data_IF_458014849669
#
_entry.id   IF_458014849669
#
_cell.length_a   1.000
_cell.length_b   1.000
_cell.length_c   1.000
_cell.angle_alpha   90.00
_cell.angle_beta   90.00
_cell.angle_gamma   90.00
#
_symmetry.space_group_name_H-M   'P 1'
#
loop_
_entity.id
_entity.type
_entity.pdbx_description
1 polymer ?
#
# COMPACT_ATOMS: atom_id res chain seq x y z
N UNK A 1 11.66 -16.75 -6.48
CA UNK A 1 11.07 -15.69 -6.36
C UNK A 1 11.46 -14.78 -5.78
N UNK A 2 12.20 -13.70 -6.98
CA UNK A 2 13.64 -12.68 -6.32
C UNK A 2 12.68 -11.41 -6.69
N UNK A 3 12.80 -10.89 -5.01
CA UNK A 3 13.00 -9.44 -4.60
C UNK A 3 14.00 -8.82 -5.35
N UNK A 4 14.66 -8.38 -6.33
CA UNK A 4 15.70 -7.68 -6.96
C UNK A 4 15.04 -6.03 -6.76
N UNK A 5 16.10 -5.08 -5.97
CA UNK A 5 16.40 -4.26 -5.49
C UNK A 5 15.23 -2.79 -5.37
N UNK A 6 15.07 -2.89 -4.40
CA UNK A 6 14.22 -1.52 -3.86
C UNK A 6 15.22 -0.54 -2.81
N UNK A 7 16.48 -0.43 -2.65
CA UNK A 7 16.96 0.29 -1.83
C UNK A 7 17.42 1.85 -1.98
N UNK A 8 16.91 2.52 -2.71
CA UNK A 8 16.71 4.27 -3.26
C UNK A 8 15.53 4.80 -3.33
N UNK A 9 14.67 4.79 -3.20
CA UNK A 9 13.64 5.15 -3.41
C UNK A 9 12.34 5.59 -2.28
N UNK A 10 12.66 5.79 -1.30
CA UNK A 10 12.23 5.91 0.14
C UNK A 10 11.25 6.63 0.73
N UNK A 11 10.28 7.65 0.13
CA UNK A 11 9.36 8.27 0.26
C UNK A 11 8.63 7.97 -0.71
N UNK A 12 8.55 7.75 -2.19
CA UNK A 12 7.88 7.61 -3.16
C UNK A 12 6.22 6.27 -2.86
N UNK A 13 7.09 5.36 -2.16
CA UNK A 13 6.01 4.20 -2.11
C UNK A 13 4.86 4.39 -1.03
N UNK A 14 5.03 4.88 -0.16
CA UNK A 14 4.16 5.56 0.84
C UNK A 14 3.01 6.28 0.25
N UNK A 15 3.48 7.49 0.13
CA UNK A 15 2.26 8.38 -0.85
C UNK A 15 1.38 8.01 -1.66
N UNK A 16 2.02 7.11 -2.65
CA UNK A 16 1.54 6.42 -3.94
C UNK A 16 0.25 5.56 -3.10
N UNK A 17 0.84 4.27 -2.18
CA UNK A 17 -0.05 3.64 -1.57
C UNK A 17 -0.84 4.79 -0.48
N UNK A 18 -1.13 5.14 -0.04
CA UNK A 18 -2.02 6.30 0.29
C UNK A 18 -2.74 7.05 -0.64
N UNK A 19 -2.83 7.76 -1.81
CA UNK A 19 -3.61 8.00 -2.87
C UNK A 19 -4.07 7.01 -3.54
N UNK A 20 -3.55 5.05 -3.76
CA UNK A 20 -4.41 4.56 -4.36
C UNK A 20 -5.80 3.93 -3.34
N UNK A 21 -5.42 3.84 -2.04
CA UNK A 21 -6.21 3.63 -0.78
C UNK A 21 -7.11 4.45 -0.69
N UNK A 22 -7.23 5.72 -0.75
CA UNK A 22 -7.64 6.75 -0.47
C UNK A 22 -9.12 6.57 -1.88
N UNK A 23 -8.40 6.59 -2.86
CA UNK A 23 -9.32 6.57 -4.38
C UNK A 23 -9.69 5.26 -4.21
N UNK A 24 -9.62 4.11 -3.83
CA UNK A 24 -10.26 2.55 -3.80
C UNK A 24 -11.39 2.85 -2.68
N UNK A 25 -10.61 3.42 -1.30
CA UNK A 25 -11.86 3.44 0.46
C UNK A 25 -12.85 4.74 -0.31
N UNK A 26 -12.90 6.05 -1.34
CA UNK A 26 -13.74 6.79 -1.97
C UNK A 26 -14.76 5.67 -2.61
N UNK A 27 -14.55 4.92 -3.36
CA UNK A 27 -15.54 3.87 -4.20
C UNK A 27 -15.86 2.56 -3.25
N UNK A 28 -14.87 2.02 -2.71
CA UNK A 28 -15.33 0.90 -1.63
C UNK A 28 -14.67 0.79 -0.42
N UNK A 29 -15.27 1.55 0.80
CA UNK A 29 -14.59 1.84 1.99
C UNK A 29 -14.30 0.22 2.87
N UNK A 30 -15.05 -0.49 2.33
CA UNK A 30 -14.64 -2.37 2.79
C UNK A 30 -13.43 -2.96 2.08
N UNK A 31 -12.62 -2.13 1.39
CA UNK A 31 -11.46 -2.69 0.42
C UNK A 31 -10.31 -3.35 1.33
N UNK A 32 -9.99 -4.18 1.10
CA UNK A 32 -9.01 -4.99 2.36
C UNK A 32 -7.34 -4.45 1.62
N UNK A 33 -6.16 -4.78 2.59
CA UNK A 33 -4.96 -4.45 2.36
C UNK A 33 -4.52 -5.15 1.33
N UNK A 34 -4.96 -6.53 0.67
CA UNK A 34 -4.44 -7.15 -0.34
C UNK A 34 -5.00 -5.91 -1.94
N UNK A 35 -6.04 -6.08 -1.98
CA UNK A 35 -7.01 -4.74 -2.63
C UNK A 35 -6.21 -3.55 -2.93
N UNK A 36 -5.71 -2.87 -1.88
CA UNK A 36 -4.98 -2.03 -1.27
C UNK A 36 -3.65 -2.03 -2.11
N UNK A 37 -2.83 -3.29 -2.27
CA UNK A 37 -1.64 -3.41 -2.54
C UNK A 37 -2.00 -3.38 -3.97
N UNK A 38 -2.55 -4.25 -4.48
CA UNK A 38 -3.02 -4.46 -5.88
C UNK A 38 -3.44 -3.06 -6.48
N UNK A 39 -3.79 -2.40 -6.09
CA UNK A 39 -4.09 -0.66 -6.43
C UNK A 39 -2.99 0.09 -6.74
N UNK A 40 -2.37 -0.21 -5.76
CA UNK A 40 -0.97 0.44 -5.02
C UNK A 40 0.12 0.09 -6.51
N UNK A 41 -0.04 -1.30 -6.88
CA UNK A 41 0.85 -2.01 -8.07
C UNK A 41 1.94 -2.29 -7.05
N UNK A 42 1.91 -2.68 -5.85
CA UNK A 42 2.84 -3.38 -4.94
C UNK A 42 2.44 -4.64 -4.17
N UNK A 43 3.87 -5.30 -4.22
CA UNK A 43 3.35 -6.33 -3.49
C UNK A 43 2.83 -6.37 -1.72
N UNK A 44 2.32 -7.57 -1.66
CA UNK A 44 1.88 -7.72 -0.07
C UNK A 44 3.02 -7.60 1.01
N UNK A 45 4.10 -8.09 1.06
CA UNK A 45 5.10 -7.87 1.76
C UNK A 45 5.99 -6.59 2.42
N UNK A 46 5.79 -5.60 0.98
CA UNK A 46 6.21 -4.59 0.96
C UNK A 46 5.30 -3.80 1.62
N UNK A 47 3.46 -3.55 1.04
CA UNK A 47 2.49 -2.99 1.78
C UNK A 47 2.54 -3.27 3.73
N UNK A 48 3.08 -5.06 3.62
CA UNK A 48 3.06 -4.87 5.28
C UNK A 48 4.39 -4.16 5.57
N UNK A 49 5.66 -3.80 4.89
CA UNK A 49 7.00 -3.00 5.88
C UNK A 49 6.14 -1.89 6.12
N UNK A 50 5.31 -1.63 4.87
CA UNK A 50 4.94 0.15 5.07
C UNK A 50 4.05 0.32 6.16
N UNK A 51 2.80 -0.70 6.35
CA UNK A 51 1.69 -0.23 6.68
C UNK A 51 1.42 -1.62 7.90
N UNK A 52 1.43 -1.70 9.41
CA UNK A 52 0.93 -2.92 10.64
C UNK A 52 -0.32 -3.32 9.84
N UNK A 53 -1.23 -2.80 9.49
CA UNK A 53 -2.37 -3.12 9.34
C UNK A 53 -2.98 -2.43 8.44
N UNK A 54 -4.72 -2.17 7.94
CA UNK A 54 -5.73 -1.81 7.51
C UNK A 54 -5.68 -0.12 8.93
N UNK A 55 -6.01 -0.63 10.05
CA UNK A 55 -6.04 0.75 10.30
C UNK A 55 -4.64 1.74 10.50
N UNK A 56 -3.90 1.33 10.35
CA UNK A 56 -2.47 2.12 9.87
C UNK A 56 -2.44 2.60 9.38
N UNK A 57 -2.82 2.34 7.88
CA UNK A 57 -3.28 2.93 6.66
C UNK A 57 -4.58 3.22 6.60
N UNK A 58 -5.64 3.64 7.36
CA UNK A 58 -6.65 4.48 7.25
C UNK A 58 -6.35 5.65 7.90
N UNK A 59 -5.55 5.86 8.96
CA UNK A 59 -5.02 6.41 9.99
C UNK A 59 -3.47 7.40 9.37
N UNK A 60 -3.15 7.12 8.60
CA UNK A 60 -1.96 7.88 8.05
C UNK A 60 -2.26 8.92 7.25
#
# INVERSE_FOLDING_TARGET
MSQVGYGRLMSLDREQVLRSAAALLTRKSTATMDEVARAAGIGRATLHRHFAGRDALVRA
#
